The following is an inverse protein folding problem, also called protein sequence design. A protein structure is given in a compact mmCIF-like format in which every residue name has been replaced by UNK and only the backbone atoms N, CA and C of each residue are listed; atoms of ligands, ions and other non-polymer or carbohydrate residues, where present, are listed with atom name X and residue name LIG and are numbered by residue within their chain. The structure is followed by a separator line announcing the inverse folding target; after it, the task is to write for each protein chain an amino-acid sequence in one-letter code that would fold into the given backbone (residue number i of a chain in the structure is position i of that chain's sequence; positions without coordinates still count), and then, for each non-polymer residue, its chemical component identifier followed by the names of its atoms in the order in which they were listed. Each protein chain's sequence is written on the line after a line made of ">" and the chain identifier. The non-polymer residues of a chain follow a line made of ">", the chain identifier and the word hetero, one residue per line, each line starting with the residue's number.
data_IF_174574379902
#
_entry.id   IF_174574379902
#
_cell.length_a   1.000
_cell.length_b   1.000
_cell.length_c   1.000
_cell.angle_alpha   90.00
_cell.angle_beta   90.00
_cell.angle_gamma   90.00
#
_symmetry.space_group_name_H-M   'P 1'
#
loop_
_entity.id
_entity.type
_entity.pdbx_description
1 polymer ?
#
# COMPACT_ATOMS: atom_id res chain seq x y z
N UNK A 1 2.66 27.33 -5.47
CA UNK A 1 2.88 26.25 -5.73
C UNK A 1 4.45 25.98 -5.69
N UNK A 2 4.67 24.63 -4.99
CA UNK A 2 5.64 23.86 -4.56
C UNK A 2 5.77 22.87 -5.43
N UNK A 3 7.07 22.38 -6.08
CA UNK A 3 7.32 21.41 -7.13
C UNK A 3 8.45 20.74 -6.84
N UNK A 4 8.56 19.85 -6.81
CA UNK A 4 10.13 18.69 -6.86
C UNK A 4 10.32 17.79 -7.98
N UNK A 5 11.07 17.75 -9.00
CA UNK A 5 10.85 16.57 -9.94
C UNK A 5 12.41 15.72 -9.67
N UNK A 6 12.52 14.71 -9.72
CA UNK A 6 13.47 13.91 -9.36
C UNK A 6 13.22 12.57 -10.58
N UNK A 7 13.97 11.56 -10.40
CA UNK A 7 14.11 10.38 -11.23
C UNK A 7 13.49 9.35 -11.20
N UNK A 8 12.87 9.78 -9.59
CA UNK A 8 12.06 8.42 -9.32
C UNK A 8 10.81 9.20 -9.06
N UNK A 9 10.36 9.80 -9.70
CA UNK A 9 8.85 10.73 -9.36
C UNK A 9 9.22 12.24 -9.38
N UNK A 10 7.83 13.12 -9.67
CA UNK A 10 7.43 14.26 -9.14
C UNK A 10 6.77 14.47 -7.79
N UNK A 11 6.45 15.64 -7.06
CA UNK A 11 5.99 15.90 -5.97
C UNK A 11 5.36 17.44 -6.52
N UNK A 12 4.35 17.83 -6.71
CA UNK A 12 3.56 19.02 -6.28
C UNK A 12 2.73 19.44 -5.48
N UNK A 13 2.71 20.33 -4.80
CA UNK A 13 1.68 20.93 -3.89
C UNK A 13 1.10 22.15 -4.30
N UNK A 14 -0.46 22.00 -4.23
CA UNK A 14 -1.01 23.66 -4.93
C UNK A 14 -1.49 23.98 -3.68
N UNK A 15 -1.41 23.84 -2.67
CA UNK A 15 -1.97 24.12 -1.16
C UNK A 15 -3.33 23.61 -0.46
N UNK A 16 -3.54 22.44 -1.31
CA UNK A 16 -4.71 21.59 -0.49
C UNK A 16 -4.36 19.84 -0.87
N UNK A 17 -3.51 19.73 -1.75
CA UNK A 17 -3.42 18.53 -1.91
C UNK A 17 -1.60 18.30 -2.44
N UNK A 18 -1.09 17.39 -2.00
CA UNK A 18 0.21 16.74 -2.67
C UNK A 18 0.39 15.37 -4.05
N UNK A 19 0.17 16.04 -5.46
CA UNK A 19 0.57 15.24 -6.01
C UNK A 19 1.43 14.55 -6.37
N UNK A 20 1.12 13.21 -6.47
CA UNK A 20 2.50 12.36 -6.70
C UNK A 20 2.41 11.82 -8.00
N UNK A 21 3.64 11.73 -9.02
CA UNK A 21 3.86 11.26 -10.15
C UNK A 21 4.90 10.36 -10.09
N UNK A 22 4.62 9.25 -10.36
CA UNK A 22 6.05 7.87 -10.28
C UNK A 22 6.63 8.78 -11.39
N UNK A 23 7.90 8.39 -11.65
CA UNK A 23 8.95 8.21 -12.87
C UNK A 23 8.94 7.55 -13.87
N UNK A 24 9.19 7.63 -15.30
CA UNK A 24 9.00 6.46 -16.21
C UNK A 24 10.25 5.90 -16.13
N UNK A 25 11.25 6.15 -15.67
CA UNK A 25 12.45 5.13 -15.74
C UNK A 25 12.15 3.90 -14.86
N UNK A 26 13.01 3.04 -16.11
CA UNK A 26 12.38 0.91 -15.80
C UNK A 26 13.22 0.88 -14.11
N UNK A 27 13.81 1.53 -13.30
CA UNK A 27 14.34 1.77 -11.92
C UNK A 27 13.58 1.89 -10.92
N UNK A 28 12.60 2.91 -11.36
CA UNK A 28 11.29 3.33 -10.72
C UNK A 28 10.54 1.33 -10.30
N UNK A 29 10.29 1.55 -9.07
CA UNK A 29 9.66 -0.01 -8.57
C UNK A 29 8.04 -0.18 -8.75
N UNK A 30 8.10 -1.44 -9.52
CA UNK A 30 6.65 -1.65 -10.32
C UNK A 30 5.70 -1.05 -9.42
N UNK A 31 5.42 -1.14 -8.44
CA UNK A 31 4.36 -0.85 -7.20
C UNK A 31 4.07 0.07 -7.49
N UNK A 32 5.20 1.66 -7.86
CA UNK A 32 5.12 3.12 -7.41
C UNK A 32 3.87 3.18 -9.13
N UNK A 33 4.78 2.14 -10.48
CA UNK A 33 4.42 2.07 -11.95
C UNK A 33 2.84 1.98 -11.70
N UNK A 34 2.60 0.73 -10.94
CA UNK A 34 1.17 0.25 -10.95
C UNK A 34 0.25 1.28 -10.28
N UNK A 35 1.08 1.68 -9.16
CA UNK A 35 -0.75 2.66 -8.53
C UNK A 35 -0.76 3.93 -10.29
N UNK A 36 0.80 4.28 -10.47
CA UNK A 36 0.26 5.69 -10.91
C UNK A 36 0.29 6.83 -10.35
N UNK A 37 -0.06 8.00 -10.86
CA UNK A 37 -0.29 9.01 -9.55
C UNK A 37 -1.75 8.97 -8.74
N UNK A 38 -1.06 9.76 -7.94
CA UNK A 38 -1.72 9.76 -6.35
C UNK A 38 -1.85 11.34 -6.14
N UNK A 39 -2.58 11.71 -5.77
CA UNK A 39 -3.45 12.50 -5.05
C UNK A 39 -3.82 12.15 -3.76
N UNK A 40 -2.73 13.16 -2.86
CA UNK A 40 -2.73 12.86 -1.44
C UNK A 40 -3.30 14.55 -0.48
N UNK A 41 -4.78 14.33 -0.56
CA UNK A 41 -5.67 15.96 0.38
C UNK A 41 -4.86 16.18 1.56
N UNK A 42 -4.65 17.20 1.96
CA UNK A 42 -3.63 17.66 3.52
C UNK A 42 -4.11 17.42 4.55
N UNK A 43 -5.83 16.53 4.32
CA UNK A 43 -6.65 15.87 5.57
C UNK A 43 -5.88 14.72 5.84
N UNK A 44 -5.63 14.02 5.06
CA UNK A 44 -4.98 12.56 4.77
C UNK A 44 -3.50 12.23 5.70
N UNK A 45 -3.09 13.77 5.89
CA UNK A 45 -1.52 14.11 6.31
C UNK A 45 -1.41 13.98 7.73
N UNK A 46 -0.63 13.29 8.34
CA UNK A 46 0.39 13.35 9.44
C UNK A 46 1.45 14.30 9.63
N UNK A 47 1.92 14.41 8.68
CA UNK A 47 2.88 15.21 8.19
C UNK A 47 3.79 15.20 7.30
N UNK A 48 4.82 16.21 7.45
CA UNK A 48 6.16 16.24 5.99
C UNK A 48 6.88 16.04 6.37
N UNK A 49 8.46 15.32 6.10
CA UNK A 49 9.50 15.35 6.15
C UNK A 49 10.53 15.31 5.25
N UNK A 50 11.69 16.08 5.38
CA UNK A 50 12.43 16.12 4.59
C UNK A 50 13.99 15.20 5.56
N UNK A 51 14.33 13.94 5.00
CA UNK A 51 15.75 13.23 5.91
C UNK A 51 17.19 13.65 4.68
N UNK A 52 17.91 14.27 5.23
CA UNK A 52 19.37 14.25 4.94
C UNK A 52 19.84 13.28 4.61
N UNK A 53 20.81 12.74 3.49
CA UNK A 53 21.77 11.83 3.65
C UNK A 53 22.71 12.08 2.93
N UNK A 54 23.78 11.20 3.14
CA UNK A 54 25.05 11.17 2.26
C UNK A 54 25.28 11.54 1.19
N UNK A 55 24.61 10.71 0.42
CA UNK A 55 24.50 10.82 -1.12
C UNK A 55 23.23 11.35 -1.85
N UNK A 56 22.06 10.83 -1.02
CA UNK A 56 20.86 11.83 -1.49
C UNK A 56 20.13 11.55 0.02
N UNK A 57 19.25 13.14 -0.18
CA UNK A 57 18.43 13.15 0.83
C UNK A 57 17.05 12.02 0.49
N UNK A 58 15.87 12.45 1.51
CA UNK A 58 14.66 11.52 1.29
C UNK A 58 13.38 12.73 2.03
N UNK A 59 12.67 13.11 1.11
CA UNK A 59 11.15 13.27 1.77
C UNK A 59 10.57 12.39 1.71
N UNK A 60 9.68 12.18 2.84
CA UNK A 60 9.04 11.23 3.43
C UNK A 60 7.25 11.87 3.54
N UNK A 61 6.28 11.70 3.09
CA UNK A 61 4.60 12.04 3.80
C UNK A 61 4.74 10.70 4.78
N UNK A 62 4.03 11.43 6.23
CA UNK A 62 3.34 10.48 7.01
C UNK A 62 2.20 10.82 6.77
N UNK A 63 0.69 9.80 6.28
CA UNK A 63 -0.35 9.39 6.45
C UNK A 63 -0.76 9.22 7.60
N UNK A 64 -2.08 9.89 8.07
CA UNK A 64 -2.72 9.88 9.43
C UNK A 64 -3.40 8.19 9.30
N UNK A 65 -3.20 7.71 10.65
CA UNK A 65 -3.52 6.37 10.86
C UNK A 65 -4.93 6.33 10.17
N UNK A 66 -5.61 5.18 8.96
CA UNK A 66 -6.49 4.98 8.48
C UNK A 66 -7.21 5.51 7.85
N UNK A 67 -6.09 7.04 7.13
CA UNK A 67 -6.34 7.76 5.95
C UNK A 67 -6.42 6.47 4.37
N UNK A 68 -5.43 6.03 4.36
CA UNK A 68 -4.97 5.06 3.15
C UNK A 68 -5.19 3.08 3.55
N UNK A 69 -5.75 3.05 2.21
CA UNK A 69 -5.83 1.54 2.49
C UNK A 69 -4.11 0.54 2.10
N UNK A 70 -3.81 1.38 1.44
CA UNK A 70 -2.24 0.80 1.06
C UNK A 70 -1.49 0.90 2.36
N UNK A 71 -1.21 1.78 2.83
CA UNK A 71 -0.98 2.24 4.28
C UNK A 71 -1.01 0.91 5.38
N UNK A 72 -2.80 1.07 5.56
CA UNK A 72 -3.55 -0.23 6.58
C UNK A 72 -2.91 -1.40 6.00
N UNK A 73 -3.05 -1.68 4.60
CA UNK A 73 -2.72 -3.35 4.09
C UNK A 73 -1.42 -3.43 4.81
N UNK A 74 -0.28 -2.60 4.49
CA UNK A 74 1.10 -2.89 4.72
C UNK A 74 1.70 -2.83 6.16
N UNK A 75 0.64 -1.82 6.78
CA UNK A 75 1.44 -1.94 8.42
C UNK A 75 2.76 -0.97 8.06
N UNK A 76 2.89 -0.36 7.18
CA UNK A 76 3.91 0.65 7.06
C UNK A 76 4.79 0.00 6.69
N UNK A 77 4.87 -1.60 6.21
CA UNK A 77 6.30 -2.20 5.43
C UNK A 77 6.55 -2.40 4.75
N UNK A 78 6.21 -1.67 3.60
CA UNK A 78 6.75 -1.52 2.23
C UNK A 78 8.17 -1.21 2.27
N UNK A 79 8.78 -2.15 1.20
CA UNK A 79 9.99 -1.53 0.86
C UNK A 79 10.56 0.17 0.63
N UNK A 80 11.53 0.44 0.95
CA UNK A 80 11.65 2.39 0.60
C UNK A 80 11.06 2.13 -0.68
N UNK A 81 11.46 2.00 -1.57
CA UNK A 81 11.70 1.48 -3.49
C UNK A 81 10.40 1.42 -3.44
N UNK A 82 9.87 0.77 -2.86
CA UNK A 82 8.26 0.27 -3.64
C UNK A 82 7.40 1.48 -2.61
N UNK A 83 7.34 1.99 -1.67
CA UNK A 83 6.61 3.21 -0.66
C UNK A 83 6.41 4.16 -1.85
N UNK A 84 5.01 4.71 -2.03
CA UNK A 84 5.01 5.83 -3.06
C UNK A 84 4.91 7.29 -2.42
N UNK A 85 5.09 6.94 -1.06
CA UNK A 85 5.19 8.33 0.04
C UNK A 85 6.50 8.81 0.18
N UNK A 86 7.04 7.99 -0.19
CA UNK A 86 8.82 9.01 -0.09
C UNK A 86 9.57 8.83 -1.57
N UNK A 87 10.44 9.83 -1.73
CA UNK A 87 10.93 10.43 -3.07
C UNK A 87 12.46 10.38 -2.48
N UNK A 88 13.33 10.01 -3.35
CA UNK A 88 14.74 10.25 -3.35
C UNK A 88 14.87 11.46 -3.40
N UNK A 89 15.94 12.64 -2.94
CA UNK A 89 15.98 13.74 -3.41
C UNK A 89 17.73 14.14 -3.42
N UNK A 90 18.38 14.23 -4.74
CA UNK A 90 19.31 14.68 -4.89
C UNK A 90 19.95 15.92 -4.19
N UNK A 91 21.16 15.85 -3.95
CA UNK A 91 22.06 16.95 -2.98
C UNK A 91 21.93 18.46 -3.89
N UNK A 92 21.63 18.73 -4.69
CA UNK A 92 21.25 19.88 -5.54
C UNK A 92 19.78 20.56 -5.49
N UNK A 93 19.18 19.24 -4.98
CA UNK A 93 17.52 19.87 -5.15
C UNK A 93 17.10 19.81 -3.54
N UNK A 94 17.81 19.91 -2.70
CA UNK A 94 17.55 19.91 -1.29
C UNK A 94 16.93 21.43 -0.87
N UNK A 95 17.15 22.35 -1.20
CA UNK A 95 16.38 24.00 -0.61
C UNK A 95 14.93 23.57 -1.34
N UNK A 96 14.55 22.66 -2.84
CA UNK A 96 13.59 22.38 -3.14
C UNK A 96 12.26 21.84 -2.47
N UNK A 97 13.25 20.77 -1.70
CA UNK A 97 12.53 19.66 -1.39
C UNK A 97 12.28 19.85 0.81
N UNK A 98 13.51 21.32 1.03
CA UNK A 98 12.89 21.87 2.16
C UNK A 98 11.79 22.93 1.78
N UNK A 99 11.83 23.77 1.22
CA UNK A 99 10.33 24.37 0.14
C UNK A 99 9.17 23.70 0.26
N UNK A 100 9.17 22.78 -0.41
CA UNK A 100 8.17 22.32 -0.28
C UNK A 100 7.39 21.46 0.73
N UNK A 101 8.21 21.01 1.80
CA UNK A 101 7.94 20.78 3.32
C UNK A 101 7.31 22.24 4.35
N UNK A 102 8.21 23.16 3.88
CA UNK A 102 7.69 24.31 4.77
C UNK A 102 6.38 24.60 3.92
N UNK A 103 5.86 24.84 2.97
CA UNK A 103 4.77 24.94 2.52
C UNK A 103 3.50 24.35 2.99
N UNK A 104 3.78 22.81 2.72
CA UNK A 104 2.88 21.65 3.51
C UNK A 104 2.85 21.93 4.48
N UNK A 105 3.45 22.18 5.90
CA UNK A 105 3.55 22.28 7.37
C UNK A 105 2.86 23.75 7.42
N UNK A 106 2.98 24.70 7.13
CA UNK A 106 2.34 25.82 6.79
C UNK A 106 1.19 25.46 6.69
N UNK A 107 0.84 24.82 5.41
CA UNK A 107 -0.60 24.60 5.08
C UNK A 107 -1.34 23.72 6.01
N UNK A 108 -0.64 22.48 6.63
CA UNK A 108 -1.45 21.59 7.91
C UNK A 108 -1.78 22.44 8.80
N UNK A 109 -0.85 23.46 9.28
CA UNK A 109 -1.43 24.48 10.02
C UNK A 109 -2.55 25.46 10.13
N UNK A 110 -2.37 26.25 9.25
CA UNK A 110 -3.29 26.56 8.86
C UNK A 110 -5.16 26.25 8.24
N UNK A 111 -4.98 25.39 7.96
CA UNK A 111 -6.14 24.18 7.71
C UNK A 111 -6.31 23.35 9.08
N UNK A 112 -5.93 23.65 10.16
CA UNK A 112 -6.03 22.97 11.40
C UNK A 112 -6.19 21.54 11.17
N UNK A 113 -5.64 20.70 10.28
CA UNK A 113 -5.75 19.39 9.88
C UNK A 113 -5.45 18.78 11.14
N UNK A 114 -6.54 17.68 11.58
CA UNK A 114 -6.71 16.83 13.01
C UNK A 114 -5.26 16.36 12.74
N UNK A 115 -4.23 15.53 13.92
CA UNK A 115 -3.38 15.03 14.14
C UNK A 115 -3.70 13.66 14.63
N UNK A 116 -4.54 12.97 14.70
CA UNK A 116 -5.66 11.54 15.35
C UNK A 116 -5.87 10.92 13.87
N UNK A 117 -5.97 9.74 14.48
CA UNK A 117 -6.78 8.78 13.19
C UNK A 117 -7.70 9.42 12.23
N UNK A 118 -7.71 8.48 11.09
CA UNK A 118 -8.99 8.59 10.20
C UNK A 118 -10.36 7.91 10.69
N UNK A 119 -11.40 8.29 10.58
CA UNK A 119 -12.83 7.21 10.65
C UNK A 119 -13.30 6.14 9.61
N UNK A 120 -12.83 6.96 8.20
CA UNK A 120 -12.58 6.59 6.69
C UNK A 120 -11.18 6.75 6.54
N UNK A 121 -11.34 5.66 4.93
CA UNK A 121 -9.99 6.03 4.18
C UNK A 121 -10.33 7.76 3.32
N UNK A 122 -9.49 7.93 3.16
CA UNK A 122 -9.44 9.78 2.99
C UNK A 122 -8.27 9.24 1.41
N UNK A 123 -8.24 8.70 1.10
CA UNK A 123 -7.40 7.90 -0.12
C UNK A 123 -7.72 6.87 -0.38
N UNK A 124 -8.38 7.02 -2.49
CA UNK A 124 -9.40 5.79 -2.64
C UNK A 124 -7.65 4.94 -2.67
N UNK A 125 -8.22 2.94 -2.59
CA UNK A 125 -7.52 2.46 -2.58
C UNK A 125 -7.01 2.32 -4.02
N UNK A 126 -6.30 0.90 -4.77
CA UNK A 126 -6.24 0.55 -6.14
C UNK A 126 -7.42 0.31 -6.79
N UNK A 127 -7.24 0.79 -8.49
CA UNK A 127 -8.15 0.47 -9.12
C UNK A 127 -8.28 -0.96 -9.30
N UNK A 128 -10.08 -1.37 -9.43
CA UNK A 128 -10.39 -2.89 -9.99
C UNK A 128 -11.30 -2.87 -11.48
N UNK A 129 -10.89 -3.75 -11.66
CA UNK A 129 -10.41 -4.72 -11.45
C UNK A 129 -8.88 -5.06 -11.36
N UNK A 130 -8.33 -6.19 -10.23
CA UNK A 130 -6.42 -5.49 -9.87
C UNK A 130 -6.07 -7.00 -10.46
N UNK A 131 -4.85 -7.40 -10.62
CA UNK A 131 -4.20 -8.78 -10.41
C UNK A 131 -2.92 -8.56 -10.15
N UNK A 132 -2.16 -9.24 -9.47
CA UNK A 132 -0.84 -9.70 -9.39
C UNK A 132 -0.46 -10.89 -8.97
N UNK A 133 0.71 -11.42 -9.88
CA UNK A 133 1.39 -12.38 -9.98
C UNK A 133 2.40 -12.46 -9.13
N UNK A 134 2.86 -13.16 -7.87
CA UNK A 134 3.82 -13.26 -6.90
C UNK A 134 4.09 -14.51 -6.52
N UNK A 135 4.66 -14.92 -6.03
CA UNK A 135 5.36 -16.19 -5.32
C UNK A 135 4.31 -17.26 -5.34
N UNK A 136 3.79 -18.13 -5.00
CA UNK A 136 2.98 -18.98 -5.35
C UNK A 136 1.64 -19.16 -6.32
N UNK A 137 1.01 -17.94 -6.21
CA UNK A 137 -0.18 -17.70 -7.16
C UNK A 137 0.02 -16.08 -7.47
N UNK A 138 -1.27 -16.78 -8.70
CA UNK A 138 -1.70 -14.84 -9.22
C UNK A 138 -3.33 -14.52 -8.36
N UNK A 139 -3.20 -13.60 -7.51
CA UNK A 139 -4.11 -12.88 -6.82
C UNK A 139 -5.08 -12.04 -7.61
N UNK A 140 -6.22 -12.23 -7.72
CA UNK A 140 -6.68 -11.04 -8.37
C UNK A 140 -8.43 -10.82 -7.65
N UNK A 141 -8.61 -9.51 -8.29
CA UNK A 141 -9.91 -8.94 -7.34
C UNK A 141 -10.59 -8.03 -8.39
N UNK A 142 -12.09 -8.49 -8.63
CA UNK A 142 -12.88 -7.69 -9.29
C UNK A 142 -13.70 -6.66 -8.65
N UNK A 143 -13.65 -6.80 -7.01
CA UNK A 143 -14.44 -5.23 -6.93
C UNK A 143 -15.89 -6.51 -5.71
N UNK A 144 -15.60 -7.43 -5.75
CA UNK A 144 -16.83 -8.31 -5.15
C UNK A 144 -16.06 -10.07 -5.02
N UNK A 145 -15.25 -10.03 -5.71
CA UNK A 145 -14.24 -11.53 -5.05
C UNK A 145 -12.85 -11.26 -5.41
N UNK A 146 -12.31 -12.31 -4.62
CA UNK A 146 -10.51 -12.38 -4.30
C UNK A 146 -10.65 -13.73 -4.95
N UNK A 147 -9.90 -14.22 -5.95
CA UNK A 147 -9.03 -15.17 -6.87
C UNK A 147 -8.17 -15.44 -6.75
N UNK A 148 -8.11 -16.32 -6.14
CA UNK A 148 -6.43 -17.35 -6.16
C UNK A 148 -6.23 -18.32 -7.21
N UNK A 149 -5.41 -18.18 -8.19
CA UNK A 149 -4.77 -19.06 -9.22
C UNK A 149 -3.50 -19.80 -9.22
N UNK A 150 -3.37 -21.13 -8.48
CA UNK A 150 -2.21 -21.39 -8.10
C UNK A 150 -1.41 -21.87 -9.40
N UNK A 151 -0.05 -21.82 -8.94
CA UNK A 151 1.34 -21.71 -9.83
C UNK A 151 1.74 -22.91 -9.91
N UNK A 152 3.04 -23.42 -10.54
CA UNK A 152 3.77 -24.80 -9.74
C UNK A 152 4.65 -24.53 -8.60
N UNK A 153 5.14 -23.61 -8.30
CA UNK A 153 5.85 -23.43 -6.67
C UNK A 153 4.59 -23.72 -5.52
N UNK A 154 3.33 -24.02 -5.99
CA UNK A 154 2.31 -24.42 -5.04
C UNK A 154 2.31 -25.55 -4.17
N UNK A 155 2.18 -26.11 -3.15
CA UNK A 155 1.64 -27.31 -2.13
C UNK A 155 1.02 -27.59 -3.08
N UNK A 156 0.93 -28.99 -3.06
CA UNK A 156 0.28 -30.24 -3.43
C UNK A 156 -0.86 -29.59 -3.19
N UNK A 157 -1.02 -29.62 -1.59
CA UNK A 157 -2.38 -29.61 -0.84
C UNK A 157 -3.01 -28.92 -1.32
N UNK A 158 -2.98 -27.01 -1.67
CA UNK A 158 -3.16 -26.20 -1.99
C UNK A 158 -3.99 -26.68 -3.62
N UNK A 159 -2.92 -26.83 -4.32
CA UNK A 159 -3.60 -27.36 -5.79
C UNK A 159 -4.97 -28.14 -5.70
N UNK A 160 -4.63 -28.81 -5.33
CA UNK A 160 -5.88 -30.29 -4.88
C UNK A 160 -7.24 -29.74 -5.05
N UNK A 161 -7.38 -28.87 -4.12
CA UNK A 161 -8.51 -27.87 -4.03
C UNK A 161 -8.90 -27.02 -5.65
N UNK A 162 -8.32 -27.18 -6.65
CA UNK A 162 -8.42 -25.83 -7.45
C UNK A 162 -8.08 -24.56 -7.19
N UNK A 163 -8.07 -23.71 -7.99
CA UNK A 163 -8.45 -22.26 -7.69
C UNK A 163 -9.24 -22.07 -6.67
N UNK A 164 -9.21 -21.23 -5.50
CA UNK A 164 -9.60 -20.43 -4.15
C UNK A 164 -10.27 -19.20 -5.06
N UNK A 165 -12.00 -18.87 -5.15
CA UNK A 165 -12.52 -17.92 -4.87
C UNK A 165 -13.51 -17.59 -3.74
N UNK A 166 -13.03 -16.15 -3.08
CA UNK A 166 -13.84 -15.68 -1.86
C UNK A 166 -14.05 -14.46 -2.07
N UNK A 167 -15.51 -14.51 -1.38
CA UNK A 167 -16.29 -13.49 -1.58
C UNK A 167 -16.26 -12.36 -0.49
N UNK A 168 -16.36 -11.20 -0.74
CA UNK A 168 -15.53 -9.88 -0.37
C UNK A 168 -16.75 -9.61 0.98
N UNK A 169 -18.13 -9.68 1.16
CA UNK A 169 -18.51 -9.91 2.05
C UNK A 169 -18.60 -11.11 3.33
N UNK A 170 -17.42 -12.33 2.46
CA UNK A 170 -17.01 -13.50 3.74
C UNK A 170 -15.47 -13.22 4.13
N UNK A 171 -14.55 -12.06 4.26
CA UNK A 171 -13.94 -11.28 4.50
C UNK A 171 -14.16 -10.79 5.94
N UNK A 172 -13.35 -11.23 6.70
CA UNK A 172 -12.96 -10.46 7.77
C UNK A 172 -11.86 -9.71 8.51
N UNK A 173 -10.50 -9.66 7.58
CA UNK A 173 -9.22 -9.79 7.94
C UNK A 173 -8.80 -10.45 6.44
N UNK A 174 -7.83 -9.16 6.32
CA UNK A 174 -6.55 -9.60 4.98
C UNK A 174 -5.27 -9.03 5.84
N UNK A 175 -4.48 -10.09 5.59
CA UNK A 175 -3.22 -9.77 6.05
C UNK A 175 -1.81 -10.11 5.27
N UNK A 176 -1.22 -8.66 4.89
CA UNK A 176 0.24 -8.88 4.06
C UNK A 176 1.28 -8.93 5.06
N UNK A 177 2.16 -9.42 4.95
CA UNK A 177 3.47 -9.51 5.31
C UNK A 177 4.19 -9.86 4.72
N UNK A 178 5.42 -9.07 4.55
CA UNK A 178 6.82 -9.23 3.89
C UNK A 178 7.42 -10.33 4.08
N UNK A 179 8.40 -10.68 2.89
CA UNK A 179 9.20 -11.34 2.93
C UNK A 179 10.92 -11.03 4.02
N UNK A 180 11.13 -11.91 5.17
CA UNK A 180 12.44 -10.97 6.00
C UNK A 180 13.17 -11.82 6.27
N UNK A 181 14.50 -11.71 5.82
CA UNK A 181 15.84 -12.22 6.38
C UNK A 181 15.93 -13.81 4.98
N UNK A 182 15.35 -15.09 5.90
CA UNK A 182 15.14 -16.25 5.89
C UNK A 182 13.72 -16.53 6.06
N UNK A 183 12.50 -15.95 6.43
CA UNK A 183 11.44 -15.89 6.30
C UNK A 183 10.68 -15.90 5.43
N UNK A 184 9.38 -16.70 4.57
CA UNK A 184 9.16 -15.71 3.74
C UNK A 184 7.75 -15.09 4.33
N UNK A 185 7.33 -14.27 3.16
CA UNK A 185 5.83 -13.38 3.90
C UNK A 185 4.61 -14.20 3.12
N UNK A 186 3.58 -13.60 3.23
CA UNK A 186 2.29 -14.17 2.87
C UNK A 186 0.96 -12.73 2.59
N UNK A 187 0.69 -13.15 1.82
CA UNK A 187 -0.51 -12.49 1.93
C UNK A 187 -1.75 -13.22 1.65
N UNK A 188 -2.89 -12.59 3.24
CA UNK A 188 -3.69 -13.94 3.22
C UNK A 188 -5.13 -12.96 3.31
N UNK A 189 -6.12 -13.75 3.23
CA UNK A 189 -7.90 -13.66 3.46
C UNK A 189 -8.31 -14.39 4.32
N UNK A 190 -8.52 -13.88 5.46
CA UNK A 190 -9.11 -14.77 6.69
C UNK A 190 -10.67 -14.06 6.81
N UNK A 191 -11.28 -14.82 6.75
CA UNK A 191 -12.75 -15.14 6.84
C UNK A 191 -13.29 -16.56 7.81
N UNK A 192 -14.29 -16.06 8.43
CA UNK A 192 -15.60 -16.39 9.70
C UNK A 192 -15.21 -17.89 9.49
N UNK A 193 -15.11 -18.46 8.35
CA UNK A 193 -15.33 -20.16 8.16
C UNK A 193 -14.22 -20.71 8.47
N UNK A 194 -12.76 -19.45 8.32
CA UNK A 194 -11.11 -20.54 8.22
C UNK A 194 -10.74 -19.58 9.18
N UNK A 195 -10.37 -20.29 10.13
CA UNK A 195 -9.62 -19.71 11.40
C UNK A 195 -8.00 -20.01 10.75
N UNK A 196 -7.36 -18.77 10.54
CA UNK A 196 -5.89 -19.13 10.72
C UNK A 196 -4.97 -20.11 11.14
N UNK A 197 -5.17 -21.02 10.89
CA UNK A 197 -4.09 -22.23 11.78
C UNK A 197 -3.48 -22.55 11.10
N UNK A 198 -3.26 -22.66 9.90
CA UNK A 198 -2.37 -23.06 8.88
C UNK A 198 -0.90 -22.41 8.75
N UNK A 199 -0.01 -23.35 8.39
CA UNK A 199 1.23 -22.26 7.91
C UNK A 199 0.86 -21.97 6.16
N UNK A 200 0.94 -20.61 5.42
CA UNK A 200 0.86 -20.10 4.56
C UNK A 200 0.96 -20.95 3.29
N UNK A 201 1.77 -22.21 3.60
CA UNK A 201 2.17 -22.43 2.55
C UNK A 201 1.34 -23.62 2.12
N UNK A 202 0.37 -23.95 3.04
CA UNK A 202 -0.70 -25.01 3.03
C UNK A 202 -2.32 -24.59 3.06
N UNK A 203 -2.15 -22.87 3.66
CA UNK A 203 -3.32 -22.54 3.64
C UNK A 203 -3.71 -22.17 2.21
N UNK A 204 -5.04 -22.91 2.19
CA UNK A 204 -5.92 -22.52 0.52
C UNK A 204 -6.35 -20.99 0.79
N UNK A 205 -6.03 -19.95 1.73
CA UNK A 205 -6.52 -18.93 1.69
C UNK A 205 -5.20 -18.26 1.90
N UNK A 206 -4.32 -18.00 1.53
CA UNK A 206 -2.93 -17.92 1.24
C UNK A 206 -2.24 -17.54 0.40
N UNK A 207 -1.17 -16.55 -0.12
CA UNK A 207 -0.42 -16.72 -0.88
C UNK A 207 0.84 -16.50 -0.24
N UNK A 208 1.94 -17.30 -0.13
CA UNK A 208 3.41 -17.66 -0.28
C UNK A 208 4.17 -16.37 -0.46
N UNK A 209 5.14 -15.48 -0.47
CA UNK A 209 5.92 -14.20 -0.76
C UNK A 209 7.43 -14.95 -0.74
N UNK A 210 8.24 -15.17 -1.59
CA UNK A 210 9.52 -15.44 -1.26
C UNK A 210 10.52 -14.09 -1.50
N UNK A 211 10.47 -13.03 -1.71
CA UNK A 211 11.10 -11.80 -0.85
C UNK A 211 11.63 -11.44 -2.70
N UNK A 212 10.93 -11.58 -3.40
CA UNK A 212 10.84 -11.14 -5.44
C UNK A 212 10.71 -9.68 -5.11
N UNK A 213 11.65 -9.18 -6.41
CA UNK A 213 10.68 -7.58 -6.33
C UNK A 213 9.42 -7.33 -6.65
N UNK A 214 8.77 -8.63 -7.45
CA UNK A 214 7.50 -8.37 -8.04
C UNK A 214 6.52 -8.90 -6.44
N UNK A 215 6.96 -9.31 -5.38
CA UNK A 215 6.46 -9.76 -4.67
C UNK A 215 5.20 -8.33 -3.29
N UNK A 216 5.79 -6.71 -3.63
CA UNK A 216 5.33 -5.87 -3.08
C UNK A 216 4.16 -5.70 -3.76
N UNK A 217 3.92 -6.04 -5.05
CA UNK A 217 2.44 -5.99 -5.91
C UNK A 217 1.18 -6.59 -5.40
N UNK A 218 1.51 -7.58 -4.15
CA UNK A 218 0.46 -8.15 -3.92
C UNK A 218 -0.49 -6.95 -2.68
N UNK A 219 0.42 -6.34 -2.15
CA UNK A 219 0.24 -5.42 -1.27
C UNK A 219 -1.36 -4.23 -1.87
N UNK A 220 -0.86 -4.13 -3.28
CA UNK A 220 -1.73 -3.42 -4.12
C UNK A 220 -3.36 -4.21 -4.08
N UNK A 221 -3.36 -6.32 -3.95
CA UNK A 221 -4.69 -6.45 -3.97
C UNK A 221 -5.02 -6.06 -2.84
N UNK A 222 -4.01 -6.35 -2.03
CA UNK A 222 -4.68 -6.47 -0.33
C UNK A 222 -5.26 -4.95 -0.37
N UNK A 223 -4.60 -3.71 -0.44
CA UNK A 223 -5.11 -2.57 -0.39
C UNK A 223 -6.25 -2.65 -1.20
N UNK A 224 -6.49 -2.83 -2.38
CA UNK A 224 -7.80 -2.87 -2.80
C UNK A 224 -8.75 -3.85 -2.47
N UNK A 225 -8.75 -4.53 -1.74
CA UNK A 225 -9.78 -5.37 -0.82
C UNK A 225 -9.45 -4.68 -0.18
N UNK A 226 -9.25 -4.20 1.02
CA UNK A 226 -9.23 -3.69 2.28
C UNK A 226 -10.31 -1.86 1.78
N UNK A 227 -10.11 -1.14 0.74
CA UNK A 227 -11.03 -0.32 0.03
C UNK A 227 -12.21 -0.63 0.05
N UNK A 228 -12.62 -1.56 0.11
CA UNK A 228 -14.25 -2.25 0.48
C UNK A 228 -14.98 -3.27 1.12
N UNK A 229 -13.80 -3.13 2.15
CA UNK A 229 -14.19 -3.95 3.43
C UNK A 229 -14.56 -2.44 4.57
N UNK A 230 -15.33 -2.94 5.23
CA UNK A 230 -15.63 -2.07 6.61
C UNK A 230 -14.15 -1.23 7.49
N UNK A 231 -14.37 0.45 7.14
CA UNK A 231 -13.17 0.53 7.78
C UNK A 231 -12.84 0.23 9.16
N UNK A 232 -11.60 0.16 9.52
CA UNK A 232 -11.16 -0.59 11.16
C UNK A 232 -11.73 0.41 12.14
N UNK A 233 -12.00 1.67 12.27
CA UNK A 233 -12.57 2.46 12.91
C UNK A 233 -13.81 2.58 12.58
N UNK A 234 -14.57 1.78 11.95
CA UNK A 234 -15.98 1.62 11.98
C UNK A 234 -16.49 0.92 12.64
N UNK A 235 -17.90 1.64 13.92
CA UNK A 235 -18.30 1.03 14.74
C UNK A 235 -18.76 -0.45 14.17
N UNK A 236 -17.93 -1.14 15.27
CA UNK A 236 -18.92 -2.74 14.96
C UNK A 236 -20.52 -2.79 14.62
N UNK A 237 -20.79 -3.95 13.47
CA UNK A 237 -22.26 -3.65 13.35
C UNK A 237 -22.90 -4.51 14.77
N UNK A 238 -23.67 -3.68 15.18
CA UNK A 238 -24.42 -4.17 16.00
C UNK A 238 -24.98 -5.48 15.69
N UNK A 239 -25.02 -6.61 16.10
CA UNK A 239 -25.29 -8.10 15.54
C UNK A 239 -26.89 -7.74 16.00
N UNK A 240 -27.90 -8.57 15.16
CA UNK A 240 -29.39 -8.23 15.58
C UNK A 240 -29.92 -8.81 16.34
#
# INVERSE_FOLDING_TARGET
>A
MAEITQRDGAWSFDGEAIRIVPGRDRNVHVVRQALGELTVPLVALAGVAYEPGRKSGRLRLRLREGADPLSQATGGKLPDAADPYQLPVEPDRRDLAEYLVDEVRQALILEQVPAGPCDRYVLPGPSVPISASAGDATASFDGERVRLDWNWKTEESKKSGGPRTILLPDLEMVEWVPAAGLENGYLRFITAKATATAAPKYDPHAVVLYGFKKDPLMALVAAAVMARMPHPAAPAKALP
#
